data_IF_797418210197
#
_entry.id   IF_797418210197
#
_cell.length_a   1.000
_cell.length_b   1.000
_cell.length_c   1.000
_cell.angle_alpha   90.00
_cell.angle_beta   90.00
_cell.angle_gamma   90.00
#
_symmetry.space_group_name_H-M   'P 1'
#
loop_
_entity.id
_entity.type
_entity.pdbx_description
1 polymer ?
#
# COMPACT_ATOMS: atom_id res chain seq x y z
N UNK A 1 25.43 11.07 10.92
CA UNK A 1 24.81 11.86 9.12
C UNK A 1 24.46 13.04 9.34
N UNK A 2 23.49 13.12 7.81
CA UNK A 2 23.62 14.68 7.18
C UNK A 2 21.99 15.46 8.06
N UNK A 3 21.68 16.11 8.20
CA UNK A 3 20.38 16.47 8.64
C UNK A 3 19.81 16.70 7.09
N UNK A 4 18.11 16.35 6.23
CA UNK A 4 17.58 16.30 5.58
C UNK A 4 16.14 17.21 5.79
N UNK A 5 16.10 18.51 5.16
CA UNK A 5 14.95 19.21 5.48
C UNK A 5 14.48 18.62 4.48
N UNK A 6 12.97 19.22 4.59
CA UNK A 6 11.76 19.23 3.96
C UNK A 6 11.46 17.85 3.75
N UNK A 7 11.63 16.75 4.70
CA UNK A 7 11.10 15.38 4.67
C UNK A 7 9.75 15.49 5.72
N UNK A 8 8.64 15.05 4.96
CA UNK A 8 7.07 15.36 5.15
C UNK A 8 7.42 13.81 6.14
N UNK A 9 6.47 14.49 7.52
CA UNK A 9 6.67 13.68 8.60
C UNK A 9 4.74 13.69 9.10
N UNK A 10 4.55 12.62 9.10
CA UNK A 10 2.57 12.20 9.68
C UNK A 10 2.90 11.28 10.83
N UNK A 11 1.44 11.38 11.78
CA UNK A 11 0.94 10.40 12.45
C UNK A 11 -0.06 9.72 11.93
N UNK A 12 -0.66 9.80 10.78
CA UNK A 12 -1.84 9.82 9.88
C UNK A 12 -2.70 11.11 10.14
N UNK A 13 -3.13 11.77 10.97
CA UNK A 13 -3.65 12.77 11.19
C UNK A 13 -2.77 14.02 10.95
N UNK A 14 -1.69 14.23 11.75
CA UNK A 14 -0.92 15.16 11.88
C UNK A 14 0.42 15.49 10.73
N UNK A 15 0.20 16.45 9.75
CA UNK A 15 2.05 16.66 9.13
C UNK A 15 2.52 18.00 9.00
N UNK A 16 3.53 17.41 9.56
CA UNK A 16 4.94 18.29 9.52
C UNK A 16 5.92 18.24 8.82
N UNK A 17 6.61 19.05 8.14
CA UNK A 17 8.37 18.59 7.45
C UNK A 17 9.25 19.24 8.27
N UNK A 18 10.35 18.45 8.01
CA UNK A 18 11.71 18.55 8.90
C UNK A 18 12.38 19.40 8.29
N UNK A 19 12.84 20.61 9.38
CA UNK A 19 13.67 22.01 9.07
C UNK A 19 14.60 21.84 8.82
N UNK A 20 15.51 23.05 8.68
CA UNK A 20 17.11 23.18 8.22
C UNK A 20 18.05 21.78 8.68
N UNK A 21 17.74 21.95 10.66
CA UNK A 21 18.65 20.58 11.15
C UNK A 21 18.06 19.55 10.75
N UNK A 22 16.83 18.90 9.82
CA UNK A 22 16.18 17.62 10.21
C UNK A 22 14.86 17.41 11.39
N UNK A 23 15.42 18.97 12.13
CA UNK A 23 14.15 18.28 13.61
C UNK A 23 12.46 18.01 12.89
N UNK A 24 11.91 17.77 13.34
CA UNK A 24 10.53 18.45 13.41
C UNK A 24 9.93 17.47 15.07
N UNK A 25 8.29 18.49 14.83
CA UNK A 25 7.72 17.88 16.45
C UNK A 25 5.99 17.79 15.85
N UNK A 26 6.22 16.76 16.29
CA UNK A 26 4.01 16.77 16.01
C UNK A 26 3.44 16.25 17.24
N UNK A 27 2.23 17.00 17.49
CA UNK A 27 1.34 16.85 18.81
C UNK A 27 0.30 15.98 18.51
N UNK A 28 0.39 14.51 19.24
CA UNK A 28 -0.37 13.64 18.68
C UNK A 28 -0.88 12.55 19.79
N UNK A 29 -1.58 11.90 19.89
CA UNK A 29 -2.13 10.70 20.83
C UNK A 29 -1.76 9.35 20.36
N UNK A 30 -0.83 8.85 20.83
CA UNK A 30 -0.14 7.57 20.83
C UNK A 30 -1.68 6.45 20.73
N UNK A 31 -2.31 6.81 21.96
CA UNK A 31 -3.19 5.37 21.41
C UNK A 31 -4.07 5.52 20.68
N UNK A 32 -4.47 6.47 19.65
CA UNK A 32 -5.36 6.50 18.68
C UNK A 32 -4.47 6.53 17.07
N UNK A 33 -2.88 7.29 17.48
CA UNK A 33 -2.08 7.34 16.32
C UNK A 33 -0.89 6.78 16.87
N UNK A 34 -0.85 5.15 16.49
CA UNK A 34 0.19 4.33 17.23
C UNK A 34 1.68 4.33 16.42
N UNK A 35 1.78 4.95 15.69
CA UNK A 35 3.07 5.04 14.51
C UNK A 35 3.05 6.90 14.21
N UNK A 36 4.57 7.00 13.93
CA UNK A 36 4.87 8.21 13.48
C UNK A 36 5.53 7.46 11.78
N UNK A 37 5.49 8.43 11.15
CA UNK A 37 5.87 7.93 9.48
C UNK A 37 6.37 8.85 8.84
N UNK A 38 7.15 8.38 7.83
CA UNK A 38 7.49 9.57 6.47
C UNK A 38 7.24 9.38 4.81
N UNK A 39 7.10 10.02 4.36
CA UNK A 39 6.90 10.01 2.82
C UNK A 39 8.30 10.16 2.40
N UNK A 40 9.05 8.74 2.03
CA UNK A 40 10.31 9.19 1.83
C UNK A 40 10.58 9.62 0.28
N UNK A 41 11.22 10.80 0.50
CA UNK A 41 11.62 11.52 -0.91
C UNK A 41 12.91 10.53 -1.47
N UNK A 42 12.34 11.40 -3.27
CA UNK A 42 12.89 10.78 -4.29
C UNK A 42 14.22 10.64 -4.63
N UNK A 43 14.64 11.77 -3.96
CA UNK A 43 16.65 11.72 -3.81
C UNK A 43 17.07 10.84 -2.63
N UNK A 44 16.38 9.62 -2.63
CA UNK A 44 16.51 8.57 -1.12
C UNK A 44 16.31 7.48 -1.50
N UNK A 45 17.03 6.35 -0.94
CA UNK A 45 16.89 5.03 -1.60
C UNK A 45 15.39 4.56 -0.43
N UNK A 46 14.83 3.61 -1.15
CA UNK A 46 13.35 3.31 -0.36
C UNK A 46 13.71 2.48 1.12
N UNK A 47 13.78 2.84 2.19
CA UNK A 47 13.75 2.12 3.13
C UNK A 47 13.27 0.43 3.46
N UNK A 48 14.22 -0.27 3.50
CA UNK A 48 13.53 -1.77 3.36
C UNK A 48 14.77 -2.81 4.53
N UNK A 49 14.49 -3.72 4.74
CA UNK A 49 15.12 -4.68 5.44
C UNK A 49 14.57 -6.23 4.45
N UNK A 50 15.45 -6.97 4.72
CA UNK A 50 15.71 -8.08 3.22
C UNK A 50 14.42 -8.03 2.18
N UNK A 51 14.43 -6.42 1.76
CA UNK A 51 13.63 -6.34 0.40
C UNK A 51 12.26 -5.87 0.85
N UNK A 52 11.49 -6.42 2.53
CA UNK A 52 10.34 -5.79 2.48
C UNK A 52 10.76 -4.32 2.89
N UNK A 53 9.91 -3.32 2.60
CA UNK A 53 9.66 -1.81 3.03
C UNK A 53 9.55 -2.04 4.43
N UNK A 54 9.99 -1.42 5.27
CA UNK A 54 10.32 -0.91 6.69
C UNK A 54 11.87 -0.03 6.88
N UNK A 55 11.73 0.80 8.06
CA UNK A 55 12.24 2.01 8.79
C UNK A 55 11.81 3.49 8.12
N UNK A 56 10.58 2.97 7.13
CA UNK A 56 9.93 4.90 7.32
C UNK A 56 8.98 5.19 8.46
N UNK A 57 8.71 3.99 9.02
CA UNK A 57 7.42 4.39 10.26
C UNK A 57 8.67 3.75 11.52
N UNK A 58 7.99 4.55 12.73
CA UNK A 58 8.00 3.63 13.66
C UNK A 58 7.01 3.68 14.89
N UNK A 59 6.92 3.21 16.26
CA UNK A 59 5.68 2.47 17.07
C UNK A 59 5.92 3.79 18.32
N UNK A 60 5.23 4.41 18.32
CA UNK A 60 5.12 5.41 19.70
C UNK A 60 4.93 4.74 20.48
N UNK A 61 5.30 5.02 21.92
CA UNK A 61 4.76 4.56 23.37
C UNK A 61 3.78 5.49 24.19
N UNK A 62 2.61 5.02 24.09
CA UNK A 62 1.88 5.41 24.75
C UNK A 62 1.70 6.01 26.12
N UNK A 63 2.73 5.36 27.13
CA UNK A 63 3.11 5.57 28.42
C UNK A 63 4.25 6.74 28.52
N UNK A 64 4.63 7.60 27.14
CA UNK A 64 5.42 8.61 27.24
C UNK A 64 4.86 9.60 26.93
N UNK A 65 4.93 10.77 27.90
CA UNK A 65 4.88 12.02 27.60
C UNK A 65 5.73 12.85 26.22
N UNK A 66 5.99 12.20 25.73
CA UNK A 66 7.33 12.53 24.55
C UNK A 66 7.97 11.25 23.95
N UNK A 67 8.06 11.02 22.65
CA UNK A 67 9.17 9.67 21.46
C UNK A 67 9.72 10.79 21.05
N UNK A 68 10.87 10.02 20.95
CA UNK A 68 11.87 10.60 19.96
C UNK A 68 12.26 9.38 19.00
N UNK A 69 11.78 10.09 17.21
CA UNK A 69 11.51 9.07 16.46
C UNK A 69 12.36 9.78 15.14
N UNK A 70 13.54 8.91 15.50
CA UNK A 70 14.45 9.60 14.19
C UNK A 70 15.08 8.57 13.20
N UNK A 71 14.64 9.40 11.86
CA UNK A 71 14.51 8.18 10.61
C UNK A 71 15.79 8.47 9.85
N UNK A 72 16.62 7.41 9.68
CA UNK A 72 17.80 7.73 8.54
C UNK A 72 17.65 7.13 7.23
N UNK A 73 18.13 8.29 6.82
CA UNK A 73 17.53 7.76 4.79
C UNK A 73 18.67 7.79 4.40
N UNK A 74 19.03 6.72 3.36
CA UNK A 74 20.26 6.69 2.23
C UNK A 74 20.60 7.35 1.40
N UNK A 75 21.32 8.52 1.09
CA UNK A 75 21.06 8.76 -0.16
C UNK A 75 21.54 8.52 -1.40
N UNK A 76 20.55 8.31 -2.69
CA UNK A 76 20.38 7.98 -3.85
C UNK A 76 22.15 8.33 -4.12
N UNK A 77 22.52 7.74 -5.25
CA UNK A 77 24.30 8.40 -5.64
C UNK A 77 23.27 8.65 -7.09
N UNK A 78 22.32 8.60 -7.68
CA UNK A 78 21.64 9.23 -8.87
C UNK A 78 20.78 9.06 -8.76
N UNK A 79 20.15 10.35 -9.22
CA UNK A 79 18.40 10.37 -9.89
C UNK A 79 17.65 9.36 -10.33
N UNK A 80 16.60 8.54 -10.03
CA UNK A 80 15.91 7.79 -10.99
C UNK A 80 15.36 8.43 -12.03
N UNK A 81 15.42 7.89 -13.25
CA UNK A 81 14.79 8.91 -14.49
C UNK A 81 14.09 7.62 -14.83
N UNK A 82 13.97 6.44 -14.69
CA UNK A 82 13.66 5.49 -15.16
C UNK A 82 13.58 4.21 -14.04
N UNK A 83 12.32 3.64 -13.84
CA UNK A 83 12.28 2.44 -12.19
C UNK A 83 10.96 1.01 -13.62
N UNK A 84 10.84 0.47 -12.47
CA UNK A 84 9.94 -0.39 -12.70
C UNK A 84 9.11 -1.13 -11.52
N UNK A 85 7.71 -0.43 -11.45
CA UNK A 85 6.30 -0.72 -11.28
C UNK A 85 5.95 -2.37 -11.49
N UNK A 86 6.15 -2.82 -9.86
CA UNK A 86 5.10 -4.62 -9.97
C UNK A 86 3.85 -4.62 -8.67
N UNK A 87 2.95 -4.92 -9.42
CA UNK A 87 2.19 -5.11 -8.53
C UNK A 87 1.13 -5.94 -8.53
N UNK A 88 1.29 -6.67 -7.17
CA UNK A 88 0.32 -8.11 -7.28
C UNK A 88 -0.72 -7.93 -6.00
N UNK A 89 -1.64 -9.00 -6.80
CA UNK A 89 -2.87 -8.48 -6.04
C UNK A 89 -3.21 -9.56 -5.58
N UNK A 90 -4.30 -9.80 -4.07
CA UNK A 90 -4.49 -10.76 -3.95
C UNK A 90 -3.84 -12.52 -3.56
N UNK A 91 -2.92 -12.39 -3.10
CA UNK A 91 -2.75 -13.42 -2.96
C UNK A 91 -3.06 -14.48 -1.97
N UNK A 92 -3.88 -14.53 -1.16
CA UNK A 92 -5.27 -14.75 -0.63
C UNK A 92 -4.76 -16.02 0.23
N UNK A 93 -3.72 -16.64 1.09
CA UNK A 93 -3.10 -17.57 1.20
C UNK A 93 -3.77 -17.78 2.36
N UNK A 94 -4.76 -18.80 2.86
CA UNK A 94 -5.08 -19.15 3.77
C UNK A 94 -4.71 -20.27 4.95
N UNK A 95 -3.86 -21.10 4.41
CA UNK A 95 -3.04 -21.85 4.92
C UNK A 95 -2.00 -22.62 4.63
N UNK A 96 -1.03 -23.60 4.97
CA UNK A 96 0.67 -23.64 4.60
C UNK A 96 0.40 -24.10 3.28
N UNK A 97 -0.54 -25.25 2.63
CA UNK A 97 -0.43 -25.64 1.26
C UNK A 97 -0.68 -24.59 0.33
N UNK A 98 -1.78 -23.29 0.49
CA UNK A 98 -1.16 -22.42 -0.48
C UNK A 98 -0.51 -21.16 -0.24
N UNK A 99 -0.04 -21.58 0.87
CA UNK A 99 1.22 -20.52 1.09
C UNK A 99 2.61 -21.06 0.44
N UNK A 100 2.73 -22.41 0.46
CA UNK A 100 3.68 -23.63 -0.49
C UNK A 100 3.31 -23.03 -1.81
N UNK A 101 2.56 -23.02 -2.11
CA UNK A 101 1.81 -22.97 -4.00
C UNK A 101 2.50 -21.42 -4.29
N UNK A 102 1.91 -20.31 -3.55
CA UNK A 102 2.58 -19.05 -3.59
C UNK A 102 4.00 -18.97 -3.48
N UNK A 103 4.83 -19.22 -2.66
CA UNK A 103 5.94 -19.70 -2.68
C UNK A 103 6.81 -20.82 -3.61
N UNK A 104 6.24 -21.36 -4.52
CA UNK A 104 6.70 -22.23 -5.68
C UNK A 104 6.47 -22.39 -7.02
N UNK A 105 5.40 -21.07 -6.93
CA UNK A 105 4.90 -20.43 -8.22
C UNK A 105 4.85 -19.68 -8.76
N UNK A 106 4.19 -18.60 -7.68
CA UNK A 106 3.93 -17.31 -8.12
C UNK A 106 5.52 -16.51 -7.74
N UNK A 107 6.25 -16.82 -6.85
CA UNK A 107 7.37 -16.11 -5.76
C UNK A 107 8.74 -16.50 -7.06
N UNK A 108 8.58 -17.44 -7.39
CA UNK A 108 10.08 -18.16 -8.19
C UNK A 108 10.06 -17.22 -9.47
N UNK A 109 8.54 -17.01 -10.14
CA UNK A 109 8.27 -16.29 -11.06
C UNK A 109 8.65 -14.61 -11.00
N UNK A 110 8.39 -14.00 -10.09
CA UNK A 110 8.34 -12.67 -10.00
C UNK A 110 9.88 -12.24 -9.38
N UNK A 111 10.69 -13.02 -9.14
CA UNK A 111 12.22 -13.14 -9.15
C UNK A 111 12.57 -13.32 -10.83
N UNK A 112 12.19 -14.00 -11.11
CA UNK A 112 12.95 -14.33 -12.17
C UNK A 112 12.49 -13.14 -13.43
N UNK A 113 11.26 -12.25 -13.07
CA UNK A 113 10.85 -11.14 -13.48
C UNK A 113 11.22 -9.77 -12.88
N UNK A 114 12.01 -9.80 -11.94
CA UNK A 114 12.89 -8.98 -10.90
C UNK A 114 14.61 -9.43 -11.54
N UNK A 115 15.01 -9.97 -11.85
CA UNK A 115 16.49 -10.76 -11.89
C UNK A 115 16.30 -10.11 -13.69
N UNK A 116 15.64 -10.52 -14.61
CA UNK A 116 15.46 -9.92 -15.93
C UNK A 116 15.61 -8.35 -15.98
N UNK A 117 14.84 -7.58 -15.34
CA UNK A 117 14.71 -6.07 -14.93
C UNK A 117 15.92 -5.01 -13.83
N UNK A 118 17.05 -5.95 -13.49
CA UNK A 118 18.11 -5.58 -12.70
C UNK A 118 18.70 -4.59 -12.60
N UNK A 119 18.19 -4.41 -13.88
CA UNK A 119 19.23 -2.94 -14.51
C UNK A 119 18.46 -1.68 -13.89
N UNK A 120 16.92 -1.47 -13.96
CA UNK A 120 16.09 -0.69 -13.04
C UNK A 120 16.12 -0.57 -11.80
N UNK A 121 15.44 0.28 -10.83
CA UNK A 121 15.64 0.14 -9.79
C UNK A 121 14.03 -0.49 -9.94
N UNK A 122 13.52 -1.68 -8.75
CA UNK A 122 12.16 -2.32 -8.60
C UNK A 122 11.70 -1.95 -8.06
N UNK A 123 9.98 -1.45 -7.37
CA UNK A 123 9.10 -1.50 -6.55
C UNK A 123 8.23 -2.11 -6.68
N UNK A 124 8.28 -3.07 -5.74
CA UNK A 124 6.83 -4.12 -5.66
C UNK A 124 5.63 -3.49 -4.54
N UNK A 125 4.80 -3.57 -5.21
CA UNK A 125 3.53 -3.47 -4.36
C UNK A 125 2.31 -4.90 -4.16
N UNK A 126 2.24 -4.84 -3.02
CA UNK A 126 0.99 -5.79 -3.17
C UNK A 126 -0.28 -5.01 -2.60
N UNK A 127 -1.43 -5.37 -3.37
CA UNK A 127 -2.21 -4.32 -3.39
C UNK A 127 -3.67 -5.39 -2.36
N UNK A 128 -3.47 -5.39 -1.32
CA UNK A 128 -4.04 -6.29 -0.15
C UNK A 128 -4.56 -7.68 -0.68
N UNK A 129 -5.41 -8.19 0.36
CA UNK A 129 -5.55 -9.51 0.78
C UNK A 129 -4.23 -10.29 0.64
N UNK A 130 -3.54 -10.15 1.41
CA UNK A 130 -1.92 -10.75 1.63
C UNK A 130 -2.32 -11.89 2.09
N UNK A 131 -3.21 -12.09 2.84
CA UNK A 131 -4.01 -13.40 3.46
C UNK A 131 -5.37 -13.29 3.78
N UNK A 132 -5.53 -14.60 3.74
CA UNK A 132 -6.93 -15.16 4.03
C UNK A 132 -7.52 -15.30 5.33
N UNK A 133 -8.01 -14.32 6.34
CA UNK A 133 -8.31 -14.16 7.64
C UNK A 133 -7.30 -15.15 8.47
N UNK A 134 -6.14 -15.04 7.95
CA UNK A 134 -4.90 -16.23 8.64
C UNK A 134 -4.01 -15.63 8.93
N UNK A 135 -3.95 -14.49 9.84
CA UNK A 135 -2.89 -13.43 10.38
C UNK A 135 -1.47 -14.32 10.88
N UNK A 136 -1.51 -15.34 11.16
CA UNK A 136 -0.52 -16.44 11.51
C UNK A 136 0.51 -16.54 10.32
N UNK A 137 -0.09 -16.39 9.17
CA UNK A 137 0.45 -16.69 7.91
C UNK A 137 1.33 -14.92 7.49
N UNK A 138 1.13 -13.96 8.01
CA UNK A 138 2.08 -12.53 7.55
C UNK A 138 3.38 -12.92 7.99
N UNK A 139 4.03 -13.28 8.92
CA UNK A 139 5.61 -13.73 8.74
C UNK A 139 6.31 -14.26 8.05
N UNK A 140 5.46 -15.52 7.97
CA UNK A 140 5.70 -16.38 6.80
C UNK A 140 5.23 -15.89 4.95
N UNK A 141 4.50 -15.25 4.95
CA UNK A 141 4.08 -14.64 3.95
C UNK A 141 5.29 -13.37 3.72
N UNK A 142 5.66 -12.78 4.72
CA UNK A 142 6.59 -11.68 4.64
C UNK A 142 8.08 -12.51 3.94
N UNK A 143 8.48 -13.33 4.95
CA UNK A 143 9.34 -13.74 4.06
C UNK A 143 9.28 -14.28 2.59
N UNK A 144 8.54 -14.55 2.39
CA UNK A 144 8.23 -15.63 0.99
C UNK A 144 8.37 -14.21 -0.36
N UNK A 145 8.42 -12.86 0.09
CA UNK A 145 8.34 -11.94 -0.45
C UNK A 145 9.49 -10.86 -0.31
N UNK A 146 10.05 -11.51 0.45
CA UNK A 146 11.53 -10.70 0.74
C UNK A 146 12.43 -11.55 -0.13
N UNK A 147 13.41 -10.68 -0.82
CA UNK A 147 14.84 -10.97 -1.25
C UNK A 147 14.53 -11.07 -2.78
N UNK A 148 13.33 -10.51 -2.79
CA UNK A 148 12.97 -10.36 -4.55
C UNK A 148 13.85 -9.93 -5.81
N UNK A 149 14.73 -8.97 -5.40
CA UNK A 149 15.50 -7.83 -5.84
C UNK A 149 14.38 -6.32 -6.04
N UNK A 150 14.05 -6.42 -5.16
CA UNK A 150 12.91 -4.90 -5.22
C UNK A 150 12.36 -4.89 -4.30
N UNK A 151 11.32 -3.65 -3.44
CA UNK A 151 11.30 -3.02 -2.49
C UNK A 151 9.66 -3.65 -2.25
N UNK A 152 9.54 -4.30 -1.65
CA UNK A 152 8.19 -4.99 -1.54
C UNK A 152 7.37 -4.00 -0.82
N UNK A 153 6.33 -3.02 -0.90
CA UNK A 153 5.38 -2.55 -0.10
C UNK A 153 4.46 -2.96 0.07
N UNK A 154 3.22 -3.13 0.92
CA UNK A 154 2.23 -3.91 1.54
C UNK A 154 0.72 -3.07 1.31
N UNK A 155 -0.29 -2.96 1.18
CA UNK A 155 -1.37 -2.84 1.63
C UNK A 155 -2.32 -3.73 1.49
N UNK A 156 -3.36 -3.16 2.80
CA UNK A 156 -4.62 -4.35 3.40
C UNK A 156 -5.58 -4.20 2.75
N UNK A 157 -6.34 -5.41 2.35
CA UNK A 157 -7.68 -5.65 1.67
C UNK A 157 -8.71 -6.51 2.95
N UNK A 158 -9.58 -6.86 2.31
CA UNK A 158 -10.81 -7.14 3.31
C UNK A 158 -10.62 -8.68 4.39
N UNK A 159 -9.54 -9.35 3.77
CA UNK A 159 -9.56 -10.30 4.33
C UNK A 159 -7.66 -9.83 5.34
N UNK A 160 -7.67 -8.84 5.57
CA UNK A 160 -6.22 -8.92 6.20
C UNK A 160 -6.44 -8.00 7.84
N UNK A 161 -7.64 -7.86 8.15
CA UNK A 161 -8.33 -7.44 9.25
C UNK A 161 -7.84 -8.75 10.32
N UNK A 162 -8.55 -8.79 11.54
CA UNK A 162 -7.82 -9.20 12.74
C UNK A 162 -9.05 -9.75 13.23
N UNK A 163 -9.07 -11.39 13.04
CA UNK A 163 -10.11 -12.27 13.27
C UNK A 163 -11.17 -11.69 14.75
N UNK A 164 -10.65 -11.36 15.67
CA UNK A 164 -11.18 -11.40 16.96
C UNK A 164 -12.11 -9.66 16.24
N UNK A 165 -11.64 -8.84 15.99
CA UNK A 165 -12.58 -7.55 15.00
C UNK A 165 -13.41 -8.11 14.44
N UNK A 166 -13.10 -9.03 13.63
CA UNK A 166 -14.49 -9.49 12.48
C UNK A 166 -15.47 -9.72 13.28
N UNK A 167 -15.04 -10.40 14.31
CA UNK A 167 -16.97 -11.43 15.10
C UNK A 167 -17.39 -10.69 15.95
N UNK A 168 -16.76 -9.41 16.41
CA UNK A 168 -17.19 -8.21 17.41
C UNK A 168 -18.42 -7.40 16.24
N UNK A 169 -18.98 -6.21 17.09
CA UNK A 169 -19.70 -5.07 16.19
C UNK A 169 -18.92 -4.16 16.84
N UNK A 170 -19.35 -2.89 15.62
CA UNK A 170 -17.92 -1.83 15.11
C UNK A 170 -18.20 -1.14 16.60
N UNK A 171 -19.56 -1.47 17.45
CA UNK A 171 -20.03 -0.44 18.13
C UNK A 171 -19.22 -1.46 19.56
N UNK A 172 -18.65 -2.54 19.65
CA UNK A 172 -17.67 -3.03 20.63
C UNK A 172 -16.31 -2.27 20.78
N UNK A 173 -15.81 -2.05 19.04
CA UNK A 173 -14.65 -1.62 18.91
C UNK A 173 -14.95 -0.40 18.11
N UNK A 174 -15.37 0.72 18.61
CA UNK A 174 -15.25 1.47 17.32
C UNK A 174 -14.37 2.22 16.64
N UNK A 175 -13.31 2.18 16.59
CA UNK A 175 -11.81 2.28 16.08
C UNK A 175 -11.12 1.25 15.28
N UNK A 176 -10.99 1.47 14.12
CA UNK A 176 -10.80 0.15 12.80
C UNK A 176 -9.40 -0.29 13.08
N UNK A 177 -8.10 0.69 13.70
CA UNK A 177 -7.18 0.50 14.71
C UNK A 177 -6.85 -0.79 15.06
N UNK A 178 -7.82 -1.08 15.96
CA UNK A 178 -8.09 -2.54 16.20
C UNK A 178 -7.86 -3.43 14.97
N UNK A 179 -9.24 -3.63 14.41
CA UNK A 179 -9.15 -4.40 13.57
C UNK A 179 -7.66 -4.58 12.45
N UNK A 180 -7.00 -3.67 12.29
CA UNK A 180 -5.87 -3.86 11.71
C UNK A 180 -4.07 -3.78 12.28
N UNK A 181 -4.15 -4.01 13.56
CA UNK A 181 -3.72 -4.22 14.43
C UNK A 181 -2.31 -5.27 14.10
N UNK A 182 -3.08 -6.30 13.39
CA UNK A 182 -2.03 -7.26 13.25
C UNK A 182 -1.02 -6.96 12.03
N UNK A 183 -1.85 -6.37 10.80
CA UNK A 183 -1.46 -5.61 9.84
C UNK A 183 -0.29 -4.71 10.21
N UNK A 184 -0.41 -3.70 10.81
CA UNK A 184 0.23 -2.60 11.29
C UNK A 184 1.55 -3.37 11.96
N UNK A 185 1.58 -4.52 12.60
CA UNK A 185 2.88 -5.24 13.66
C UNK A 185 3.62 -5.77 12.40
N UNK A 186 3.28 -6.18 11.32
CA UNK A 186 3.75 -6.52 10.41
C UNK A 186 4.17 -5.40 9.15
N UNK A 187 3.48 -4.76 8.70
CA UNK A 187 4.09 -3.79 7.43
C UNK A 187 3.95 -2.31 7.76
N UNK A 188 3.61 -2.34 9.17
CA UNK A 188 3.50 -0.45 9.69
C UNK A 188 2.30 0.18 9.24
N UNK A 189 2.11 1.56 8.84
CA UNK A 189 0.56 2.15 8.54
C UNK A 189 -0.05 1.85 7.27
N UNK A 190 -1.31 1.89 7.15
CA UNK A 190 -2.46 1.58 6.24
C UNK A 190 -2.45 2.46 5.15
N UNK A 191 -2.23 3.87 5.89
CA UNK A 191 -2.35 4.98 4.57
C UNK A 191 -0.55 5.51 4.68
N UNK A 192 0.04 5.18 3.46
CA UNK A 192 1.75 6.30 3.85
C UNK A 192 1.69 6.47 1.83
N UNK A 193 2.86 7.05 1.76
CA UNK A 193 3.15 7.11 0.81
C UNK A 193 5.01 7.69 0.75
N UNK A 194 5.22 7.69 -0.86
CA UNK A 194 6.74 7.79 -0.67
C UNK A 194 7.11 8.32 -2.05
N UNK A 195 8.12 8.85 -2.49
CA UNK A 195 8.75 9.08 -3.92
C UNK A 195 9.91 8.53 -4.15
N UNK A 196 9.20 8.14 -5.47
CA UNK A 196 10.62 7.44 -6.77
C UNK A 196 10.41 8.42 -8.08
N UNK A 197 11.51 8.50 -8.15
CA UNK A 197 11.80 9.55 -10.10
C UNK A 197 10.92 10.88 -9.97
N UNK A 198 9.94 10.99 -10.72
CA UNK A 198 9.11 11.68 -10.49
C UNK A 198 7.60 11.79 -10.12
N UNK A 199 7.50 10.17 -9.95
CA UNK A 199 5.81 9.89 -9.49
C UNK A 199 5.77 9.72 -8.19
N UNK A 200 4.61 10.69 -7.69
CA UNK A 200 4.12 10.46 -6.01
C UNK A 200 3.38 9.10 -5.79
N UNK A 201 3.92 7.76 -4.89
CA UNK A 201 3.42 6.42 -4.63
C UNK A 201 2.71 6.78 -3.78
N UNK A 202 0.92 6.51 -3.35
CA UNK A 202 0.64 6.56 -2.78
C UNK A 202 -0.17 4.71 -2.50
N UNK A 203 -0.13 4.51 -0.82
CA UNK A 203 -0.87 3.51 -0.90
C UNK A 203 -1.74 3.62 0.23
N UNK A 204 -3.22 3.26 0.30
CA UNK A 204 -4.52 4.10 0.80
C UNK A 204 -5.01 3.15 0.98
N UNK A 205 -5.94 3.07 2.38
CA UNK A 205 -7.03 1.79 2.63
C UNK A 205 -8.05 1.99 2.09
N UNK A 206 -8.93 1.18 1.60
CA UNK A 206 -10.28 1.40 0.53
C UNK A 206 -11.76 0.41 1.61
N UNK A 207 -11.28 -0.53 2.78
CA UNK A 207 -12.04 -1.23 3.07
C UNK A 207 -12.18 -0.43 4.64
N UNK A 208 -13.61 0.14 5.15
CA UNK A 208 -14.16 0.03 5.66
C UNK A 208 -14.84 -0.54 6.51
N UNK A 209 -14.69 -1.56 7.55
CA UNK A 209 -15.11 -2.56 8.68
C UNK A 209 -16.19 -2.03 9.31
N UNK A 210 -17.25 -3.00 9.06
CA UNK A 210 -18.46 -2.43 9.88
C UNK A 210 -18.50 -3.23 11.00
N UNK A 211 -17.99 -4.67 11.34
CA UNK A 211 -18.24 -5.60 12.33
C UNK A 211 -18.74 -6.58 11.80
N UNK A 212 -18.58 -7.67 12.71
CA UNK A 212 -20.38 -9.29 12.41
C UNK A 212 -19.47 -9.75 10.77
N UNK A 213 -18.06 -9.51 10.57
CA UNK A 213 -17.83 -10.22 9.27
C UNK A 213 -18.14 -9.07 7.77
N UNK A 214 -18.57 -7.96 7.82
CA UNK A 214 -19.05 -7.39 7.25
C UNK A 214 -18.18 -5.98 7.16
N UNK A 215 -18.24 -5.66 5.64
CA UNK A 215 -17.37 -4.64 5.39
C UNK A 215 -17.83 -3.71 4.65
N UNK A 216 -17.54 -2.19 3.89
CA UNK A 216 -17.95 -1.47 3.05
C UNK A 216 -16.54 -0.91 1.90
N UNK A 217 -16.66 -1.33 1.46
CA UNK A 217 -15.58 -0.54 0.39
C UNK A 217 -16.47 1.02 0.28
N UNK A 218 -14.89 1.87 0.77
CA UNK A 218 -14.92 3.29 0.90
C UNK A 218 -13.81 3.79 1.55
N UNK A 219 -13.37 5.14 1.45
CA UNK A 219 -12.88 5.65 1.98
C UNK A 219 -13.32 6.37 3.02
N UNK A 220 -13.06 6.68 4.41
CA UNK A 220 -13.55 7.05 5.35
C UNK A 220 -13.19 8.63 5.52
N UNK A 221 -13.85 9.80 6.27
CA UNK A 221 -13.31 10.88 5.55
C UNK A 221 -12.18 11.31 6.08
N UNK A 222 -11.20 10.75 7.08
CA UNK A 222 -10.14 10.49 7.85
C UNK A 222 -8.93 10.13 6.79
N UNK A 223 -9.84 9.09 6.20
CA UNK A 223 -8.65 8.79 4.43
C UNK A 223 -8.96 9.79 3.51
N UNK A 224 -9.71 10.42 3.16
CA UNK A 224 -9.67 11.49 2.34
C UNK A 224 -9.33 12.72 3.13
N UNK A 225 -8.95 13.19 4.02
CA UNK A 225 -8.26 14.02 4.67
C UNK A 225 -6.73 13.87 4.90
N UNK A 226 -6.67 12.63 5.30
CA UNK A 226 -5.36 12.19 5.29
C UNK A 226 -4.47 12.44 3.77
N UNK A 227 -5.13 12.17 2.60
CA UNK A 227 -4.82 12.07 0.80
C UNK A 227 -5.25 13.05 0.60
N UNK A 228 -5.74 14.28 1.24
CA UNK A 228 -5.75 15.88 0.87
C UNK A 228 -4.50 16.91 1.71
N UNK A 229 -4.01 16.22 2.67
CA UNK A 229 -2.96 16.73 3.30
C UNK A 229 -1.82 16.22 2.82
N UNK A 230 -1.67 14.64 1.96
CA UNK A 230 -0.25 14.24 1.30
C UNK A 230 -0.09 14.81 0.40
N UNK A 231 -1.56 15.12 -0.44
CA UNK A 231 -1.52 15.96 -1.89
C UNK A 231 -0.73 17.25 -1.40
N UNK A 232 -0.96 17.80 -0.88
CA UNK A 232 -0.55 19.34 -0.28
C UNK A 232 0.59 19.32 -0.40
N UNK A 233 1.75 18.27 -0.65
CA UNK A 233 2.51 18.60 -0.57
C UNK A 233 3.49 18.24 -2.13
N UNK A 234 2.64 17.91 -2.98
CA UNK A 234 2.53 16.87 -4.50
C UNK A 234 2.38 18.33 -5.47
N UNK A 235 3.49 18.77 -6.16
CA UNK A 235 2.86 19.58 -6.86
C UNK A 235 2.33 19.15 -7.76
N UNK A 236 0.68 20.20 -8.39
CA UNK A 236 0.10 19.66 -9.49
C UNK A 236 0.54 19.42 -10.52
N UNK A 237 -0.09 18.34 -11.16
CA UNK A 237 0.81 17.71 -12.40
C UNK A 237 1.55 16.24 -12.81
N UNK A 238 2.20 16.62 -11.42
CA UNK A 238 3.09 15.09 -11.33
C UNK A 238 1.86 14.18 -11.66
N UNK A 239 2.63 12.75 -11.72
CA UNK A 239 2.45 11.67 -11.79
C UNK A 239 2.26 11.21 -10.44
N UNK A 240 0.74 10.52 -10.16
CA UNK A 240 0.78 9.98 -8.65
C UNK A 240 0.16 8.30 -9.12
N UNK A 241 0.89 7.27 -8.92
CA UNK A 241 0.37 6.08 -8.63
C UNK A 241 -0.60 5.74 -7.22
N UNK A 242 -1.74 5.85 -7.17
CA UNK A 242 -2.80 5.76 -6.13
C UNK A 242 -2.80 3.96 -6.21
N UNK A 243 -2.43 3.44 -4.72
CA UNK A 243 -2.55 2.35 -4.41
C UNK A 243 -3.94 1.80 -3.66
N UNK A 244 -4.79 1.05 -4.10
CA UNK A 244 -6.48 0.68 -3.74
C UNK A 244 -6.14 -1.11 -3.40
N UNK A 245 -6.77 -1.45 -2.50
CA UNK A 245 -7.67 -2.52 -2.39
C UNK A 245 -8.44 -3.07 -3.52
N UNK A 246 -9.91 -2.18 -2.98
CA UNK A 246 -11.58 -2.14 -3.81
C UNK A 246 -10.85 -1.34 -5.38
N UNK A 247 -11.53 -2.07 -6.73
CA UNK A 247 -11.48 -0.56 -7.47
C UNK A 247 -12.60 0.42 -7.13
N UNK A 248 -12.13 1.54 -7.95
CA UNK A 248 -12.85 2.69 -7.40
C UNK A 248 -13.72 2.95 -9.17
N UNK A 249 -13.85 2.40 -9.93
CA UNK A 249 -14.22 2.45 -11.49
C UNK A 249 -14.48 1.17 -12.27
N UNK A 250 -14.39 0.12 -11.60
CA UNK A 250 -14.66 -1.13 -12.08
C UNK A 250 -16.44 -1.22 -12.56
N UNK A 251 -16.31 -1.93 -13.82
CA UNK A 251 -17.97 -2.18 -14.52
C UNK A 251 -18.02 -3.98 -14.37
N UNK A 252 -17.37 -4.51 -13.67
CA UNK A 252 -17.46 -5.72 -13.70
C UNK A 252 -18.70 -6.13 -12.46
N UNK A 253 -19.49 -6.10 -12.28
CA UNK A 253 -20.16 -6.63 -10.85
C UNK A 253 -19.93 -7.70 -10.67
N UNK A 254 -19.38 -8.50 -10.71
CA UNK A 254 -19.04 -9.84 -10.16
C UNK A 254 -17.96 -10.11 -8.83
N UNK A 255 -18.20 -9.18 -8.38
CA UNK A 255 -17.15 -9.68 -7.05
C UNK A 255 -16.93 -8.90 -6.08
N UNK A 256 -17.68 -8.04 -5.66
CA UNK A 256 -17.11 -6.68 -5.02
C UNK A 256 -17.50 -5.67 -5.29
N UNK A 257 -18.23 -4.54 -4.85
CA UNK A 257 -18.65 -3.02 -5.49
C UNK A 257 -17.01 -2.39 -5.51
N UNK A 258 -17.64 -1.66 -6.54
CA UNK A 258 -16.48 0.05 -6.66
C UNK A 258 -16.82 0.56 -5.00
N UNK A 259 -15.85 1.13 -4.78
CA UNK A 259 -15.66 2.32 -3.22
C UNK A 259 -16.98 3.25 -3.42
N UNK A 260 -17.61 3.16 -2.69
CA UNK A 260 -19.01 4.01 -2.67
C UNK A 260 -18.60 5.40 -3.28
N UNK A 261 -17.89 6.47 -2.27
CA UNK A 261 -17.19 7.23 -2.79
C UNK A 261 -16.66 8.23 -3.42
N UNK A 262 -16.33 7.24 -4.21
CA UNK A 262 -14.97 7.21 -5.42
C UNK A 262 -15.26 9.01 -6.03
N UNK A 263 -16.28 9.39 -6.38
CA UNK A 263 -16.34 10.69 -6.56
C UNK A 263 -15.44 12.26 -5.39
N UNK A 264 -15.58 11.50 -4.35
CA UNK A 264 -14.83 12.12 -3.18
C UNK A 264 -13.14 12.62 -3.61
N UNK A 265 -12.78 11.22 -3.97
CA UNK A 265 -11.67 10.71 -4.10
C UNK A 265 -11.27 11.78 -5.63
N UNK A 266 -11.86 11.24 -6.45
CA UNK A 266 -11.14 11.79 -8.17
C UNK A 266 -11.38 13.61 -8.15
N UNK A 267 -11.91 14.33 -6.88
CA UNK A 267 -11.94 15.26 -6.96
C UNK A 267 -10.54 16.06 -6.35
N UNK A 268 -10.05 15.16 -4.96
CA UNK A 268 -8.45 15.14 -4.78
C UNK A 268 -8.06 14.91 -6.57
N UNK A 269 -7.93 14.21 -6.91
CA UNK A 269 -6.97 13.50 -7.97
C UNK A 269 -6.69 14.36 -8.84
N UNK A 270 -7.77 15.17 -9.46
CA UNK A 270 -7.84 16.12 -10.54
C UNK A 270 -6.92 16.79 -10.87
N UNK A 271 -5.77 17.54 -10.07
CA UNK A 271 -5.00 18.43 -10.01
C UNK A 271 -3.72 17.12 -10.73
N UNK A 272 -3.77 16.08 -10.52
CA UNK A 272 -2.58 15.15 -11.17
C UNK A 272 -3.16 14.21 -12.09
N UNK A 273 -1.91 13.39 -12.84
CA UNK A 273 -2.18 12.51 -13.87
C UNK A 273 -2.08 11.14 -12.90
N UNK A 274 -2.95 10.47 -12.80
CA UNK A 274 -3.18 9.17 -12.04
C UNK A 274 -3.26 8.24 -12.56
N UNK A 275 -2.42 7.51 -12.12
CA UNK A 275 -2.66 5.84 -12.51
C UNK A 275 -3.11 4.86 -11.36
N UNK A 276 -4.03 4.16 -11.07
CA UNK A 276 -4.76 3.31 -9.96
C UNK A 276 -4.83 2.45 -10.08
N UNK A 277 -4.08 1.30 -8.97
CA UNK A 277 -3.76 0.36 -8.98
C UNK A 277 -4.56 -0.63 -7.86
N UNK A 278 -5.61 -1.45 -8.59
CA UNK A 278 -6.88 -2.41 -7.75
C UNK A 278 -6.60 -3.66 -7.61
N UNK A 279 -7.18 -4.47 -6.45
CA UNK A 279 -7.45 -5.63 -6.30
C UNK A 279 -8.52 -6.08 -6.71
N UNK A 280 -9.19 -7.01 -5.59
CA UNK A 280 -10.30 -7.47 -5.10
C UNK A 280 -11.06 -8.55 -5.40
N UNK A 281 -11.42 -7.91 -7.31
CA UNK A 281 -12.79 -8.65 -8.18
C UNK A 281 -12.21 -9.67 -8.66
N UNK A 282 -10.49 -9.83 -8.64
CA UNK A 282 -9.84 -11.06 -9.06
C UNK A 282 -10.33 -10.87 -11.11
N UNK A 283 -10.31 -9.79 -11.24
CA UNK A 283 -10.39 -9.61 -12.81
C UNK A 283 -9.57 -8.59 -13.18
N UNK A 284 -9.02 -8.57 -14.42
CA UNK A 284 -8.15 -7.76 -15.02
C UNK A 284 -9.56 -6.75 -15.92
N UNK A 285 -9.22 -5.64 -15.62
CA UNK A 285 -9.80 -4.31 -15.82
C UNK A 285 -9.32 -3.04 -16.05
N UNK A 286 -9.02 -2.14 -17.01
CA UNK A 286 -8.66 -0.98 -16.99
C UNK A 286 -9.73 -0.38 -17.58
N UNK A 287 -10.13 0.98 -16.73
CA UNK A 287 -10.98 2.20 -16.60
C UNK A 287 -10.21 3.55 -17.55
N UNK A 288 -11.22 4.41 -17.64
CA UNK A 288 -10.54 5.90 -17.85
C UNK A 288 -11.64 6.53 -17.03
N UNK A 289 -11.91 6.80 -16.04
CA UNK A 289 -13.08 7.31 -14.69
C UNK A 289 -13.02 8.84 -14.87
N UNK A 290 -12.07 9.49 -15.30
CA UNK A 290 -11.69 10.80 -15.61
C UNK A 290 -10.76 11.00 -16.71
N UNK A 291 -10.29 12.19 -17.04
CA UNK A 291 -9.56 12.67 -18.30
C UNK A 291 -7.88 12.34 -18.32
N UNK A 292 -7.58 12.12 -16.79
CA UNK A 292 -5.97 12.13 -16.20
C UNK A 292 -6.34 11.08 -15.21
N UNK A 293 -7.32 10.26 -15.25
CA UNK A 293 -7.38 9.26 -14.20
C UNK A 293 -7.74 7.65 -14.61
N UNK A 294 -6.48 7.08 -14.40
CA UNK A 294 -6.95 5.59 -15.38
C UNK A 294 -6.34 4.39 -13.87
N UNK A 295 -7.86 3.71 -13.79
CA UNK A 295 -7.45 2.48 -12.77
C UNK A 295 -7.43 1.26 -14.13
N UNK A 296 -6.24 0.46 -13.11
CA UNK A 296 -5.81 -0.58 -13.44
C UNK A 296 -5.76 -1.54 -12.43
N UNK A 297 -7.44 -2.00 -12.33
CA UNK A 297 -8.32 -3.58 -11.60
C UNK A 297 -7.19 -4.79 -12.01
N UNK A 298 -6.55 -5.50 -10.97
CA UNK A 298 -5.41 -6.47 -11.27
C UNK A 298 -6.32 -7.78 -11.20
N UNK A 299 -5.71 -9.01 -11.92
CA UNK A 299 -6.07 -10.07 -11.45
C UNK A 299 -5.28 -10.48 -10.73
N UNK A 300 -5.84 -11.51 -9.16
CA UNK A 300 -5.42 -12.18 -8.57
C UNK A 300 -4.26 -13.07 -8.82
N UNK A 301 -2.95 -12.60 -7.96
CA UNK A 301 -1.60 -13.86 -7.88
C UNK A 301 -2.69 -15.09 -7.27
N UNK A 302 -3.65 -15.59 -6.62
CA UNK A 302 -3.98 -16.52 -6.41
C UNK A 302 -5.32 -17.34 -7.02
N UNK A 303 -5.34 -16.16 -8.27
CA UNK A 303 -6.63 -17.04 -9.69
C UNK A 303 -7.57 -17.44 -9.00
N UNK A 304 -8.38 -18.27 -9.21
CA UNK A 304 -9.64 -18.50 -8.51
C UNK A 304 -8.99 -19.03 -6.96
N UNK A 305 -8.60 -18.72 -5.85
CA UNK A 305 -8.37 -19.02 -4.61
C UNK A 305 -7.92 -20.44 -4.55
N UNK A 306 -6.54 -20.14 -5.65
CA UNK A 306 -5.80 -21.80 -5.39
C UNK A 306 -6.35 -22.91 -5.99
N UNK A 307 -7.74 -23.00 -6.24
CA UNK A 307 -8.19 -23.80 -7.13
C UNK A 307 -8.01 -24.29 -8.24
N UNK A 308 -7.46 -23.49 -9.23
CA UNK A 308 -6.53 -23.35 -10.23
C UNK A 308 -5.77 -22.54 -10.89
N UNK A 309 -5.43 -22.49 -11.75
CA UNK A 309 -4.07 -21.17 -12.52
C UNK A 309 -4.51 -20.43 -13.86
N UNK A 310 -5.84 -19.60 -13.26
CA UNK A 310 -7.02 -18.68 -14.10
C UNK A 310 -7.84 -17.74 -12.72
N UNK A 311 -7.57 -16.24 -13.58
CA UNK A 311 -8.72 -16.10 -12.76
C UNK A 311 -10.53 -16.23 -13.36
N UNK A 312 -11.04 -15.47 -13.05
CA UNK A 312 -12.90 -15.59 -13.27
C UNK A 312 -12.77 -15.27 -14.25
N UNK A 313 -12.26 -14.64 -14.81
CA UNK A 313 -11.81 -13.48 -16.12
C UNK A 313 -11.44 -14.43 -17.37
N UNK A 314 -10.77 -15.31 -17.00
CA UNK A 314 -9.90 -16.43 -17.85
C UNK A 314 -8.11 -16.19 -17.77
N UNK A 315 -8.09 -14.60 -17.27
CA UNK A 315 -6.65 -14.34 -17.37
C UNK A 315 -5.80 -15.16 -16.45
N UNK A 316 -4.59 -15.99 -16.69
CA UNK A 316 -3.72 -15.90 -15.79
C UNK A 316 -3.62 -15.93 -14.09
N UNK A 317 -3.27 -16.53 -13.30
CA UNK A 317 -3.30 -15.91 -12.08
C UNK A 317 -1.71 -15.20 -12.41
N UNK A 318 -0.99 -14.23 -11.92
CA UNK A 318 -0.43 -13.34 -11.64
C UNK A 318 0.00 -11.59 -11.33
N UNK A 319 0.50 -10.90 -11.66
CA UNK A 319 1.15 -9.58 -11.25
C UNK A 319 0.95 -8.65 -12.42
N UNK A 320 0.74 -7.30 -12.34
CA UNK A 320 1.42 -6.42 -13.37
C UNK A 320 2.68 -5.87 -13.43
N UNK A 321 3.96 -5.74 -14.55
CA UNK A 321 4.77 -4.81 -14.31
C UNK A 321 4.41 -3.42 -15.25
N UNK A 322 4.83 -2.34 -15.14
CA UNK A 322 4.92 -1.26 -15.25
C UNK A 322 6.07 -0.78 -15.69
N UNK A 323 7.09 -0.18 -16.24
CA UNK A 323 7.91 0.36 -17.23
C UNK A 323 7.41 1.68 -17.05
N UNK A 324 8.53 2.62 -15.69
CA UNK A 324 8.03 4.01 -15.50
C UNK A 324 9.16 4.75 -16.66
N UNK A 325 9.24 6.11 -17.18
CA UNK A 325 9.93 6.64 -18.44
C UNK A 325 9.78 7.94 -18.08
N UNK A 326 11.03 8.86 -17.36
CA UNK A 326 10.87 10.26 -16.89
C UNK A 326 9.47 10.32 -16.52
N UNK A 327 8.46 11.13 -17.39
CA UNK A 327 7.19 11.40 -17.24
C UNK A 327 6.10 10.49 -17.71
N UNK A 328 6.41 9.31 -18.50
CA UNK A 328 5.72 8.49 -19.19
C UNK A 328 5.35 7.11 -18.27
#
# INVERSE_FOLDING_TARGET
GKPVSGVVVTDGAHFKTTDAQGNYVLNTDPARYPMVYISTPAAYELPSKEGVADGFYQYLDAGKSENQCDFVLTKRQKPVDEFVYIAISDPQVRNEKQLDRFRTETVPDLKQTADSLKNFEIVGMGLGDLVWDAMNLYAPYRQAVSNLGMTMFQLMGNHDFNLLYKSMTKTDHPADGYGEQNYYQSFGPANYSFNIGKVHVIAMKDIDYDGNKKYTERFTPEDLDWLRKDLSYVPKGNIVFLNVHAPVANNTVAAGGNARNANALFQLLRPYQVHIFSGHTHFYENQLPAPTIYEHNIGAACGAWWAGHVNRCGAPNGYLVVQVKGDD
#
